data_IF_537654868554
#
_entry.id   IF_537654868554
#
_cell.length_a   1.000
_cell.length_b   1.000
_cell.length_c   1.000
_cell.angle_alpha   90.00
_cell.angle_beta   90.00
_cell.angle_gamma   90.00
#
_symmetry.space_group_name_H-M   'P 1'
#
loop_
_entity.id
_entity.type
_entity.pdbx_description
1 polymer ?
#
# COMPACT_ATOMS: atom_id res chain seq x y z
N UNK A 1 -40.08 38.32 -0.98
CA UNK A 1 -38.91 38.07 0.35
C UNK A 1 -38.26 36.79 -0.11
N UNK A 2 -36.80 37.16 -0.61
CA UNK A 2 -36.21 36.18 -0.99
C UNK A 2 -34.93 36.34 -0.33
N UNK A 3 -34.77 35.48 0.52
CA UNK A 3 -33.35 35.09 1.36
C UNK A 3 -32.36 34.29 1.04
N UNK A 4 -31.50 35.02 0.49
CA UNK A 4 -30.18 34.41 0.02
C UNK A 4 -29.45 33.00 1.05
N UNK A 5 -29.31 31.67 -0.17
CA UNK A 5 -28.64 30.75 -0.05
C UNK A 5 -27.42 31.16 -0.76
N UNK A 6 -25.95 31.76 0.34
CA UNK A 6 -25.04 31.96 -0.55
C UNK A 6 -23.57 31.26 0.41
N UNK A 7 -23.11 30.36 -0.19
CA UNK A 7 -21.88 30.13 0.12
C UNK A 7 -21.30 29.15 1.14
N UNK A 8 -21.65 27.78 1.21
CA UNK A 8 -21.08 26.90 1.86
C UNK A 8 -19.89 26.69 1.19
N UNK A 9 -19.13 27.51 1.27
CA UNK A 9 -17.31 26.89 0.93
C UNK A 9 -16.81 25.72 0.95
N UNK A 10 -17.48 25.20 -0.52
CA UNK A 10 -16.36 23.72 -0.82
C UNK A 10 -15.38 23.96 -1.06
N UNK A 11 -14.41 23.63 -0.02
CA UNK A 11 -13.07 24.00 0.85
C UNK A 11 -12.80 22.98 1.94
N UNK A 12 -12.59 22.17 2.03
CA UNK A 12 -12.06 21.06 2.99
C UNK A 12 -10.81 21.00 2.42
N UNK A 13 -10.01 21.79 2.59
CA UNK A 13 -8.34 21.35 2.18
C UNK A 13 -8.36 20.22 2.43
N UNK A 14 -7.85 19.07 1.79
CA UNK A 14 -6.66 18.24 1.70
C UNK A 14 -5.48 18.52 2.59
N UNK A 15 -5.56 18.66 3.53
CA UNK A 15 -4.06 18.83 4.60
C UNK A 15 -2.91 18.36 2.96
N UNK A 16 -2.20 19.83 2.64
CA UNK A 16 -1.08 19.52 1.67
C UNK A 16 0.32 19.09 2.43
N UNK A 17 -0.11 18.02 3.16
CA UNK A 17 1.06 17.47 3.94
C UNK A 17 2.65 17.31 2.82
N UNK A 18 3.84 17.58 3.25
CA UNK A 18 4.64 16.48 3.00
C UNK A 18 5.33 15.09 3.42
N UNK A 19 4.73 14.17 3.02
CA UNK A 19 4.76 13.05 3.52
C UNK A 19 5.89 12.24 3.47
N UNK A 20 6.68 11.59 4.89
CA UNK A 20 7.80 11.18 4.32
C UNK A 20 7.47 9.56 4.20
N UNK A 21 8.06 9.61 2.71
CA UNK A 21 7.52 8.52 2.16
C UNK A 21 8.47 7.35 1.87
N UNK A 22 9.00 6.31 0.97
CA UNK A 22 10.04 5.61 1.09
C UNK A 22 11.07 6.48 -0.36
N UNK A 23 12.22 6.28 -0.17
CA UNK A 23 13.32 7.10 -1.04
C UNK A 23 12.87 6.84 -2.39
N UNK A 24 12.78 7.78 -3.30
CA UNK A 24 12.58 7.16 -4.52
C UNK A 24 11.15 6.72 -5.05
N UNK A 25 10.41 7.17 -4.14
CA UNK A 25 8.72 6.50 -4.37
C UNK A 25 8.28 7.65 -5.53
N UNK A 26 8.17 8.76 -5.17
CA UNK A 26 8.09 9.84 -5.84
C UNK A 26 8.52 9.70 -7.26
N UNK A 27 9.66 9.46 -7.41
CA UNK A 27 10.16 9.55 -9.22
C UNK A 27 10.15 7.61 -9.34
N UNK A 28 9.37 7.01 -8.75
CA UNK A 28 9.26 5.59 -9.00
C UNK A 28 8.17 4.94 -10.47
N UNK A 29 9.19 4.23 -11.34
CA UNK A 29 8.50 3.73 -12.57
C UNK A 29 6.73 3.44 -12.72
N UNK A 30 6.45 3.65 -12.66
CA UNK A 30 4.81 2.71 -12.87
C UNK A 30 4.82 2.90 -14.33
N UNK A 31 3.59 1.79 -14.87
CA UNK A 31 3.99 1.05 -16.10
C UNK A 31 2.32 1.70 -16.59
N UNK A 32 2.44 2.09 -17.81
CA UNK A 32 1.02 2.93 -18.58
C UNK A 32 0.26 1.06 -19.01
N UNK A 33 -0.52 1.32 -17.24
CA UNK A 33 -1.20 -0.05 -17.24
C UNK A 33 -2.66 0.40 -16.11
N UNK A 34 -3.65 -0.10 -16.47
CA UNK A 34 -4.95 0.10 -15.51
C UNK A 34 -4.14 -0.67 -14.31
N UNK A 35 -3.96 0.04 -13.27
CA UNK A 35 -3.63 -0.96 -11.53
C UNK A 35 -4.53 -0.06 -10.87
N UNK A 36 -4.82 -1.09 -10.29
CA UNK A 36 -5.62 -1.41 -9.31
C UNK A 36 -4.72 -1.91 -7.47
N UNK A 37 -3.64 -1.96 -7.64
CA UNK A 37 -2.40 -1.70 -6.90
C UNK A 37 -1.68 -1.42 -7.19
N UNK A 38 -0.75 -0.65 -6.08
CA UNK A 38 0.72 -0.43 -6.35
C UNK A 38 1.65 -0.45 -4.59
N UNK A 39 2.36 -1.27 -5.20
CA UNK A 39 3.25 -1.39 -3.46
C UNK A 39 4.94 -0.86 -4.16
N UNK A 40 4.91 -0.06 -3.18
CA UNK A 40 6.81 0.15 -3.02
C UNK A 40 7.09 0.02 -2.28
N UNK A 41 8.60 -0.97 -1.88
CA UNK A 41 9.27 -1.10 -1.30
C UNK A 41 10.90 -0.44 -1.34
N UNK A 42 10.97 0.49 -0.49
CA UNK A 42 12.95 0.86 -0.66
C UNK A 42 13.14 1.02 1.09
N UNK A 43 13.93 0.49 1.42
CA UNK A 43 14.80 0.54 2.36
C UNK A 43 16.46 1.19 2.39
N UNK A 44 16.51 1.82 3.37
CA UNK A 44 17.74 2.06 3.71
C UNK A 44 18.69 1.47 3.48
N UNK A 45 18.93 -0.20 3.60
CA UNK A 45 19.64 -1.06 3.76
C UNK A 45 19.14 -1.63 2.47
N UNK A 46 20.06 -2.63 1.88
CA UNK A 46 19.78 -3.71 0.71
C UNK A 46 19.08 -4.31 1.22
N UNK A 47 18.18 -4.76 0.50
CA UNK A 47 16.74 -6.14 0.81
C UNK A 47 17.53 -7.04 0.39
N UNK A 48 17.46 -8.27 1.35
CA UNK A 48 18.15 -9.78 0.93
C UNK A 48 16.72 -10.43 0.53
N UNK A 49 16.66 -11.17 -0.82
CA UNK A 49 16.04 -11.86 -1.17
C UNK A 49 16.86 -13.22 -1.50
N UNK A 50 16.27 -14.56 -0.43
CA UNK A 50 16.61 -15.77 -0.76
C UNK A 50 16.51 -16.01 -2.39
N UNK A 51 17.76 -16.40 -2.70
CA UNK A 51 17.49 -17.07 -4.36
C UNK A 51 16.80 -18.32 -4.60
N UNK A 52 16.68 -18.57 -3.20
CA UNK A 52 15.25 -19.75 -3.64
C UNK A 52 14.35 -19.25 -3.93
N UNK A 53 14.04 -18.51 -3.68
CA UNK A 53 12.47 -18.02 -3.64
C UNK A 53 12.19 -17.59 -5.13
N UNK A 54 13.20 -17.61 -6.20
CA UNK A 54 13.22 -17.64 -7.52
C UNK A 54 13.44 -19.12 -8.34
N UNK A 55 13.58 -20.05 -7.70
CA UNK A 55 13.53 -21.84 -8.09
C UNK A 55 12.96 -22.48 -7.27
N UNK A 56 12.15 -23.77 -8.16
CA UNK A 56 11.25 -24.83 -7.69
C UNK A 56 12.13 -25.71 -7.50
N UNK A 57 13.45 -26.42 -7.75
CA UNK A 57 14.37 -27.31 -7.29
C UNK A 57 15.48 -27.26 -8.43
N UNK A 58 15.31 -26.67 -9.55
CA UNK A 58 16.89 -27.20 -10.24
C UNK A 58 17.96 -26.26 -10.50
N UNK A 59 17.45 -25.08 -10.08
CA UNK A 59 18.18 -23.85 -10.84
C UNK A 59 18.43 -22.61 -9.58
N UNK A 60 17.83 -23.25 -8.35
CA UNK A 60 18.28 -21.61 -7.25
C UNK A 60 19.68 -21.25 -7.34
N UNK A 61 19.89 -20.02 -7.56
CA UNK A 61 20.58 -18.86 -7.26
C UNK A 61 21.34 -19.25 -5.80
N UNK A 62 22.47 -19.52 -5.66
CA UNK A 62 23.11 -19.75 -4.46
C UNK A 62 23.49 -18.40 -3.69
N UNK A 63 22.93 -18.01 -2.57
CA UNK A 63 22.92 -17.13 -1.56
C UNK A 63 21.85 -15.91 -1.95
N UNK A 64 21.79 -14.65 -1.05
CA UNK A 64 21.03 -13.85 -1.22
C UNK A 64 21.09 -13.36 -2.63
N UNK A 65 19.86 -12.26 -3.27
CA UNK A 65 19.97 -11.59 -4.04
C UNK A 65 19.42 -10.42 -3.67
N UNK A 66 20.66 -9.00 -3.81
CA UNK A 66 20.75 -7.79 -3.02
C UNK A 66 19.59 -6.99 -3.99
N UNK A 67 18.60 -6.65 -3.25
CA UNK A 67 17.32 -5.61 -3.66
C UNK A 67 17.80 -4.29 -3.58
N UNK A 68 17.57 -3.17 -4.42
CA UNK A 68 17.86 -2.22 -3.62
C UNK A 68 16.19 -1.61 -3.94
N UNK A 69 15.30 -1.75 -4.40
CA UNK A 69 14.00 -1.32 -4.40
C UNK A 69 13.45 -2.20 -4.91
N UNK A 70 11.72 -2.70 -4.39
CA UNK A 70 10.80 -3.65 -5.09
C UNK A 70 9.63 -2.90 -5.64
N UNK A 71 9.16 -3.01 -6.69
CA UNK A 71 7.64 -2.44 -7.33
C UNK A 71 6.85 -3.63 -7.49
N UNK A 72 6.05 -3.96 -6.79
CA UNK A 72 4.53 -4.66 -7.67
C UNK A 72 3.24 -3.41 -7.94
N UNK A 73 2.64 -4.45 -8.96
CA UNK A 73 1.47 -3.74 -8.99
C UNK A 73 0.36 -4.87 -9.76
N UNK A 74 -0.70 -4.76 -9.52
CA UNK A 74 -1.72 -4.97 -10.14
C UNK A 74 -2.67 -4.96 -11.15
N UNK A 75 -3.14 -5.52 -11.87
CA UNK A 75 -4.68 -5.20 -12.58
C UNK A 75 -5.76 -5.65 -11.61
N UNK A 76 -7.25 -5.23 -12.07
CA UNK A 76 -8.24 -5.73 -11.67
C UNK A 76 -8.40 -7.11 -10.71
N UNK A 77 -7.69 -7.87 -10.68
CA UNK A 77 -7.35 -9.37 -10.35
C UNK A 77 -5.86 -9.21 -10.20
N UNK A 78 -5.93 -10.45 -8.67
CA UNK A 78 -4.82 -10.86 -8.40
C UNK A 78 -4.11 -12.04 -9.74
N UNK A 79 -4.91 -12.25 -10.29
CA UNK A 79 -3.96 -13.37 -11.47
C UNK A 79 -3.36 -12.02 -12.45
N UNK A 80 -3.66 -10.89 -12.31
CA UNK A 80 -3.01 -9.80 -13.64
C UNK A 80 -2.06 -9.61 -12.29
N UNK A 81 -0.43 -9.55 -12.52
CA UNK A 81 0.16 -8.39 -11.71
C UNK A 81 1.87 -8.42 -12.25
N UNK A 82 2.37 -7.65 -12.04
CA UNK A 82 3.72 -7.66 -12.15
C UNK A 82 4.46 -7.03 -11.24
N UNK A 83 5.65 -6.70 -11.58
CA UNK A 83 6.67 -5.31 -10.31
C UNK A 83 7.99 -5.63 -11.01
N UNK A 84 8.90 -4.56 -10.23
CA UNK A 84 9.84 -4.34 -10.92
C UNK A 84 10.99 -4.55 -9.46
N UNK A 85 12.35 -5.71 -9.77
CA UNK A 85 13.48 -5.18 -8.61
C UNK A 85 14.56 -5.04 -9.14
N UNK A 86 14.92 -3.67 -8.39
CA UNK A 86 16.26 -3.06 -8.79
C UNK A 86 17.39 -3.64 -8.09
N UNK A 87 17.81 -4.56 -8.76
CA UNK A 87 19.02 -4.98 -8.20
C UNK A 87 20.44 -3.95 -8.08
N UNK A 88 21.12 -4.81 -7.15
CA UNK A 88 22.39 -4.32 -7.20
C UNK A 88 23.53 -4.28 -8.50
N UNK A 89 23.37 -5.71 -9.30
CA UNK A 89 24.23 -5.26 -10.39
C UNK A 89 23.33 -6.13 -11.72
N UNK A 90 23.52 -5.35 -12.89
CA UNK A 90 23.36 -6.02 -14.15
C UNK A 90 23.28 -7.31 -14.13
N UNK A 91 24.38 -7.97 -13.59
CA UNK A 91 24.36 -9.52 -13.14
C UNK A 91 23.78 -10.22 -12.60
N UNK A 92 23.35 -9.19 -11.59
CA UNK A 92 22.53 -10.27 -10.61
C UNK A 92 20.87 -10.27 -11.43
N UNK A 93 20.32 -9.10 -12.31
CA UNK A 93 19.00 -9.24 -12.84
C UNK A 93 19.33 -10.14 -14.06
N UNK A 94 20.31 -10.38 -14.71
CA UNK A 94 20.48 -11.81 -15.66
C UNK A 94 20.77 -12.69 -15.20
N UNK A 95 20.85 -13.39 -13.77
CA UNK A 95 20.77 -14.30 -12.78
C UNK A 95 19.21 -14.61 -12.66
N UNK A 96 18.39 -13.96 -12.16
CA UNK A 96 17.32 -13.99 -11.07
C UNK A 96 16.08 -14.26 -13.01
N UNK A 97 16.67 -13.28 -14.25
CA UNK A 97 16.15 -13.40 -15.32
C UNK A 97 15.83 -14.47 -15.91
N UNK A 98 17.55 -15.27 -15.68
CA UNK A 98 17.35 -17.34 -16.63
C UNK A 98 16.46 -17.87 -15.62
N UNK A 99 15.89 -17.65 -14.14
CA UNK A 99 15.33 -18.63 -13.91
C UNK A 99 14.03 -18.54 -14.05
N UNK A 100 13.14 -17.33 -14.93
CA UNK A 100 11.74 -17.18 -15.21
C UNK A 100 11.97 -18.01 -16.26
N UNK A 101 13.21 -17.38 -17.37
CA UNK A 101 12.98 -18.38 -18.67
C UNK A 101 13.27 -19.70 -18.59
N UNK A 102 13.83 -20.75 -17.28
CA UNK A 102 14.04 -22.11 -17.17
C UNK A 102 12.56 -22.76 -17.21
N UNK A 103 11.33 -22.08 -16.93
CA UNK A 103 10.15 -22.37 -16.52
C UNK A 103 8.92 -22.53 -17.34
N UNK A 104 9.01 -23.30 -18.60
CA UNK A 104 7.96 -22.96 -19.41
C UNK A 104 6.63 -22.84 -18.80
N UNK A 105 6.67 -23.45 -17.43
CA UNK A 105 4.65 -23.56 -17.24
C UNK A 105 4.14 -22.27 -16.46
N UNK A 106 5.18 -21.35 -16.57
CA UNK A 106 5.15 -19.99 -15.36
C UNK A 106 4.93 -19.27 -17.09
N UNK A 107 3.59 -18.89 -16.96
CA UNK A 107 3.36 -17.82 -18.16
C UNK A 107 3.52 -15.95 -17.97
N UNK A 108 4.68 -16.10 -17.15
CA UNK A 108 5.38 -14.93 -16.81
C UNK A 108 6.23 -14.53 -17.87
N UNK A 109 5.77 -13.19 -18.06
CA UNK A 109 6.96 -12.49 -18.91
C UNK A 109 8.29 -11.74 -18.21
N UNK A 110 9.42 -11.48 -18.55
CA UNK A 110 10.21 -11.16 -18.14
C UNK A 110 10.98 -9.87 -19.24
N UNK A 111 11.83 -8.55 -19.10
CA UNK A 111 12.57 -8.23 -19.17
C UNK A 111 13.82 -7.35 -18.21
N UNK A 112 14.71 -7.37 -18.96
CA UNK A 112 16.10 -6.49 -18.15
C UNK A 112 15.93 -4.92 -18.82
N UNK A 113 16.01 -3.87 -17.98
CA UNK A 113 16.84 -2.53 -18.89
C UNK A 113 17.67 -2.28 -17.11
N UNK A 114 19.02 -2.18 -17.80
CA UNK A 114 19.57 -1.76 -16.78
C UNK A 114 20.39 -2.73 -15.81
N UNK A 115 20.21 -2.61 -14.45
CA UNK A 115 20.29 -3.25 -13.20
C UNK A 115 18.28 -3.87 -13.03
N UNK A 116 17.39 -3.24 -13.30
CA UNK A 116 16.06 -3.62 -12.73
C UNK A 116 15.15 -4.71 -13.81
N UNK A 117 14.62 -5.99 -13.13
CA UNK A 117 14.63 -6.71 -13.69
C UNK A 117 12.57 -6.61 -13.38
N UNK A 118 11.60 -6.73 -14.74
CA UNK A 118 10.43 -5.75 -15.20
C UNK A 118 10.06 -7.64 -15.41
N UNK A 119 9.13 -7.75 -14.23
CA UNK A 119 8.30 -9.02 -14.55
C UNK A 119 6.75 -8.36 -14.85
N UNK A 120 6.23 -9.79 -15.34
CA UNK A 120 4.75 -9.12 -15.67
C UNK A 120 3.85 -10.96 -15.97
N UNK A 121 2.69 -11.25 -14.83
CA UNK A 121 1.93 -11.75 -15.57
C UNK A 121 0.52 -11.54 -15.44
N UNK A 122 -0.04 -12.79 -16.34
CA UNK A 122 -1.86 -11.82 -16.43
C UNK A 122 -1.72 -12.55 -17.79
N UNK A 123 -3.22 -12.30 -18.16
CA UNK A 123 -3.84 -12.39 -19.72
C UNK A 123 -4.27 -10.84 -20.59
N UNK A 124 -4.72 -11.11 -21.73
CA UNK A 124 -4.75 -10.15 -22.80
C UNK A 124 -4.45 -8.89 -22.79
N UNK A 125 -5.12 -7.65 -22.39
CA UNK A 125 -4.46 -6.44 -22.73
C UNK A 125 -4.05 -5.61 -21.71
N UNK A 126 -4.13 -6.21 -20.13
CA UNK A 126 -3.19 -6.14 -19.32
C UNK A 126 -1.79 -5.82 -19.63
N UNK A 127 -1.64 -7.44 -19.68
CA UNK A 127 -0.05 -7.47 -19.54
C UNK A 127 0.80 -7.28 -21.02
N UNK A 128 -0.04 -7.12 -22.05
CA UNK A 128 0.36 -6.50 -23.41
C UNK A 128 0.91 -4.84 -22.87
N UNK A 129 0.02 -4.31 -22.50
CA UNK A 129 0.19 -2.54 -21.48
C UNK A 129 1.28 -2.77 -21.13
N UNK A 130 1.93 -3.55 -19.77
CA UNK A 130 3.15 -3.47 -19.05
C UNK A 130 4.09 -3.64 -20.31
N UNK A 131 4.17 -5.14 -21.04
CA UNK A 131 5.24 -5.63 -21.93
C UNK A 131 5.19 -4.14 -22.57
N UNK A 132 4.45 -3.81 -23.47
CA UNK A 132 4.73 -2.15 -24.40
C UNK A 132 5.21 -1.16 -23.08
N UNK A 133 4.22 -1.44 -22.41
CA UNK A 133 5.36 0.70 -21.48
C UNK A 133 6.73 0.15 -20.98
N UNK A 134 7.29 -1.26 -20.46
CA UNK A 134 8.56 -1.44 -20.23
C UNK A 134 9.48 -1.20 -21.67
N UNK A 135 8.49 -2.01 -22.68
CA UNK A 135 9.71 -1.74 -23.91
C UNK A 135 9.44 -0.55 -24.98
N UNK A 136 9.01 0.29 -24.74
CA UNK A 136 8.82 1.49 -25.05
C UNK A 136 9.27 2.47 -24.37
N UNK A 137 9.57 2.44 -22.86
CA UNK A 137 9.68 3.29 -22.00
C UNK A 137 8.95 4.43 -22.01
N UNK A 138 7.65 3.84 -21.39
CA UNK A 138 6.97 4.80 -21.19
C UNK A 138 6.39 4.67 -19.96
N UNK A 139 6.92 4.89 -19.18
CA UNK A 139 6.54 5.09 -17.48
C UNK A 139 6.32 6.46 -17.05
N UNK A 140 5.45 6.45 -15.89
CA UNK A 140 4.95 7.28 -15.72
C UNK A 140 5.15 7.66 -13.86
N UNK A 141 5.09 8.66 -13.22
CA UNK A 141 5.56 8.66 -11.73
C UNK A 141 3.89 8.30 -11.20
N UNK A 142 3.17 8.21 -9.58
CA UNK A 142 2.39 7.90 -9.26
C UNK A 142 1.33 9.23 -9.29
N UNK A 143 1.97 10.43 -9.40
CA UNK A 143 1.15 11.40 -9.52
C UNK A 143 0.78 12.32 -10.84
N UNK A 144 1.28 11.19 -11.73
CA UNK A 144 0.84 11.40 -12.92
C UNK A 144 -0.11 10.61 -13.55
N UNK A 145 -0.44 9.64 -12.99
CA UNK A 145 -0.96 8.12 -13.57
C UNK A 145 -2.29 8.14 -12.59
N UNK A 146 -2.39 8.46 -11.69
CA UNK A 146 -3.61 8.60 -10.38
C UNK A 146 -2.77 9.64 -8.89
N UNK A 147 -3.68 10.82 -9.42
CA UNK A 147 -3.59 11.87 -9.41
C UNK A 147 -4.43 11.92 -7.77
N UNK A 148 -5.61 10.95 -7.63
CA UNK A 148 -6.33 10.50 -6.47
C UNK A 148 -5.61 9.82 -5.18
N UNK A 149 -5.08 9.02 -5.69
CA UNK A 149 -4.33 8.19 -4.60
C UNK A 149 -2.44 8.96 -3.94
N UNK A 150 -2.21 9.73 -5.35
CA UNK A 150 -1.21 10.76 -4.94
C UNK A 150 -1.58 11.70 -3.59
N UNK A 151 -2.61 12.59 -3.93
CA UNK A 151 -3.47 13.44 -2.52
C UNK A 151 -4.27 12.70 -1.23
N UNK A 152 -4.42 11.26 -1.40
CA UNK A 152 -4.00 10.86 -0.30
C UNK A 152 -2.89 10.28 0.23
N UNK A 153 -1.61 10.40 -0.28
CA UNK A 153 -0.12 10.02 0.03
C UNK A 153 0.11 11.14 1.32
N UNK A 154 -0.51 12.56 0.77
CA UNK A 154 -0.61 13.67 1.35
C UNK A 154 -0.86 13.56 2.67
N UNK A 155 -2.02 12.58 2.95
CA UNK A 155 -2.67 12.83 4.70
C UNK A 155 -1.88 11.64 5.10
N UNK A 156 -0.49 10.88 5.01
CA UNK A 156 0.33 10.31 5.40
C UNK A 156 1.51 10.84 6.27
N UNK A 157 1.93 10.33 7.69
CA UNK A 157 2.57 11.22 7.87
C UNK A 157 3.98 11.82 7.95
N UNK A 158 4.04 13.11 7.80
CA UNK A 158 5.00 13.88 7.57
C UNK A 158 6.39 13.54 8.66
N UNK A 159 6.00 13.10 9.86
CA UNK A 159 6.82 12.99 11.01
C UNK A 159 6.60 11.84 11.61
N UNK A 160 6.74 10.32 10.80
CA UNK A 160 6.17 9.23 11.79
C UNK A 160 6.74 8.82 12.94
N UNK A 161 6.63 7.72 13.63
CA UNK A 161 7.66 7.54 14.68
C UNK A 161 8.77 6.47 14.47
N UNK A 162 8.42 5.74 13.16
CA UNK A 162 9.23 5.04 13.01
C UNK A 162 9.95 5.11 10.95
N UNK A 163 10.84 5.07 10.30
CA UNK A 163 11.00 5.49 9.01
C UNK A 163 10.00 4.40 8.10
N UNK A 164 9.61 5.48 6.76
CA UNK A 164 8.92 4.97 5.59
C UNK A 164 9.82 3.43 5.00
N UNK A 165 9.11 2.08 5.21
CA UNK A 165 9.66 1.06 4.32
C UNK A 165 8.96 0.78 3.06
N UNK A 166 7.76 1.06 3.12
CA UNK A 166 6.50 0.87 1.88
C UNK A 166 5.62 2.15 1.78
N UNK A 167 5.33 2.07 0.69
CA UNK A 167 4.01 3.01 0.07
C UNK A 167 3.86 2.64 -0.58
N UNK A 168 1.94 2.55 -0.82
CA UNK A 168 1.52 2.05 -2.33
C UNK A 168 -0.28 2.69 -1.88
N UNK A 169 -0.91 2.29 -2.83
CA UNK A 169 -2.52 2.61 -2.56
C UNK A 169 -3.29 1.35 -3.47
N UNK A 170 -4.09 1.59 -2.88
CA UNK A 170 -5.19 0.09 -3.11
C UNK A 170 -6.30 0.44 -3.74
N UNK A 171 -7.22 0.35 -4.98
CA UNK A 171 -8.39 0.22 -5.35
C UNK A 171 -9.16 -0.87 -4.82
N UNK A 172 -10.24 -0.50 -4.01
CA UNK A 172 -10.54 -1.37 -2.82
C UNK A 172 -12.19 -1.58 -3.28
N UNK A 173 -12.39 -1.03 -4.86
CA UNK A 173 -13.15 -1.48 -5.18
C UNK A 173 -13.65 -2.71 -6.60
N UNK A 174 -11.73 -2.88 -7.17
CA UNK A 174 -11.99 -3.88 -7.48
C UNK A 174 -11.38 -5.26 -7.10
N UNK A 175 -10.41 -4.83 -5.46
CA UNK A 175 -9.83 -5.88 -5.04
C UNK A 175 -10.36 -6.52 -4.07
N UNK A 176 -10.44 -7.89 -3.67
CA UNK A 176 -11.13 -8.42 -3.08
C UNK A 176 -9.97 -8.18 -1.72
N UNK A 177 -10.26 -7.36 -1.07
CA UNK A 177 -9.63 -7.06 0.18
C UNK A 177 -9.37 -7.82 1.03
N UNK A 178 -11.21 -8.32 1.14
CA UNK A 178 -11.23 -9.65 2.52
C UNK A 178 -10.32 -10.68 2.39
N UNK A 179 -10.53 -11.00 1.21
CA UNK A 179 -10.11 -12.62 0.80
C UNK A 179 -7.88 -12.64 0.28
N UNK A 180 -7.30 -11.10 0.47
CA UNK A 180 -6.24 -10.77 0.46
C UNK A 180 -5.86 -10.89 1.88
N UNK A 181 -6.78 -10.07 2.80
CA UNK A 181 -6.79 -10.08 4.27
C UNK A 181 -6.67 -11.92 4.81
N UNK A 182 -7.88 -12.30 4.23
CA UNK A 182 -7.89 -13.71 5.02
C UNK A 182 -6.70 -14.20 4.41
N UNK A 183 -6.02 -14.45 3.43
CA UNK A 183 -4.54 -15.26 2.84
C UNK A 183 -3.74 -14.35 3.86
N UNK A 184 -3.70 -13.49 4.73
CA UNK A 184 -2.89 -13.09 5.51
C UNK A 184 -2.67 -13.38 6.85
N UNK A 185 -4.12 -14.48 7.47
CA UNK A 185 -4.38 -14.80 8.68
C UNK A 185 -5.39 -12.52 9.09
N UNK A 186 -5.51 -12.40 8.31
CA UNK A 186 -6.20 -11.31 9.21
C UNK A 186 -7.95 -11.20 8.64
N UNK A 187 -8.38 -11.07 9.75
CA UNK A 187 -10.00 -11.24 9.55
C UNK A 187 -10.71 -9.77 9.40
N UNK A 188 -10.87 -8.93 8.38
CA UNK A 188 -11.23 -7.92 8.19
C UNK A 188 -13.45 -7.71 8.37
N UNK A 189 -13.89 -8.53 8.83
CA UNK A 189 -15.56 -8.87 8.98
C UNK A 189 -15.86 -7.24 9.40
N UNK A 190 -16.78 -6.69 8.88
CA UNK A 190 -17.66 -5.59 9.56
C UNK A 190 -16.78 -4.45 8.95
N UNK A 191 -14.99 -4.42 8.47
CA UNK A 191 -14.53 -3.34 8.26
C UNK A 191 -14.67 -2.74 6.72
N UNK A 192 -14.67 -4.15 5.63
CA UNK A 192 -14.95 -4.02 4.30
C UNK A 192 -16.25 -3.30 3.83
N UNK A 193 -17.49 -3.82 4.04
CA UNK A 193 -19.22 -3.23 4.14
C UNK A 193 -18.86 -1.18 4.64
N UNK A 194 -18.35 -1.48 5.96
CA UNK A 194 -18.41 -0.61 6.47
C UNK A 194 -17.43 0.68 5.72
N UNK A 195 -16.36 0.29 4.84
CA UNK A 195 -15.86 1.52 3.81
C UNK A 195 -16.74 1.56 2.70
N UNK A 196 -17.54 0.35 2.32
CA UNK A 196 -18.49 0.50 1.28
C UNK A 196 -19.33 1.51 1.50
N UNK A 197 -19.81 1.32 3.01
CA UNK A 197 -20.81 2.61 3.22
C UNK A 197 -20.68 3.56 3.43
N UNK A 198 -19.26 4.24 3.46
CA UNK A 198 -18.55 5.35 3.28
C UNK A 198 -18.57 6.10 2.28
N UNK A 199 -18.47 4.78 0.85
CA UNK A 199 -18.33 4.82 -0.02
C UNK A 199 -16.79 5.42 -0.78
N UNK A 200 -15.83 4.81 0.07
CA UNK A 200 -14.32 4.75 0.06
C UNK A 200 -13.92 4.01 -1.55
N UNK A 201 -13.19 4.74 -2.39
CA UNK A 201 -13.02 4.13 -2.99
C UNK A 201 -11.69 3.38 -3.35
N UNK A 202 -10.54 4.10 -2.48
CA UNK A 202 -9.29 3.57 -2.64
C UNK A 202 -8.32 3.88 -1.20
N UNK A 203 -7.55 3.61 -0.91
CA UNK A 203 -6.76 3.42 0.11
C UNK A 203 -5.57 4.05 -0.35
N UNK A 204 -4.78 4.82 0.15
CA UNK A 204 -3.08 5.20 0.22
C UNK A 204 -3.05 4.20 1.19
N UNK A 205 -1.88 4.22 1.79
CA UNK A 205 -0.85 3.57 2.73
C UNK A 205 0.81 3.67 2.83
N UNK A 206 1.55 3.90 3.66
CA UNK A 206 2.43 3.71 4.28
C UNK A 206 2.50 2.67 5.48
N UNK A 207 3.82 2.13 5.44
CA UNK A 207 4.58 1.17 6.17
C UNK A 207 5.85 1.39 7.08
N UNK A 208 6.00 1.68 8.39
CA UNK A 208 6.99 2.12 8.89
C UNK A 208 7.36 0.89 10.00
N UNK A 209 8.81 1.03 9.94
CA UNK A 209 9.40 -0.11 10.82
C UNK A 209 10.98 0.10 10.98
N UNK A 210 11.55 -0.65 11.34
CA UNK A 210 12.90 -0.90 11.46
C UNK A 210 13.33 -1.62 9.81
N UNK A 211 14.51 -1.61 9.44
CA UNK A 211 14.96 -2.21 8.31
C UNK A 211 14.74 -3.63 7.64
N UNK A 212 14.47 -3.74 6.67
CA UNK A 212 13.93 -5.33 6.19
C UNK A 212 14.83 -5.80 5.56
N UNK A 213 16.14 -6.71 6.97
CA UNK A 213 17.12 -7.25 6.40
C UNK A 213 16.85 -8.77 5.23
N UNK A 214 15.60 -8.90 5.35
CA UNK A 214 15.60 -10.01 4.22
C UNK A 214 13.95 -10.41 4.41
N UNK A 215 13.42 -10.52 3.35
CA UNK A 215 12.25 -10.63 2.74
C UNK A 215 11.69 -12.10 3.25
N UNK A 216 10.55 -12.50 4.16
CA UNK A 216 10.56 -14.07 4.44
C UNK A 216 9.64 -14.79 3.18
N UNK A 217 9.53 -15.82 2.86
CA UNK A 217 8.82 -16.49 1.88
C UNK A 217 7.48 -16.32 2.18
N UNK A 218 6.62 -15.88 3.33
CA UNK A 218 5.36 -15.42 3.23
C UNK A 218 5.28 -14.51 4.44
N UNK A 219 5.02 -13.36 3.95
CA UNK A 219 4.51 -12.03 4.60
C UNK A 219 3.25 -12.28 4.54
N UNK A 220 2.93 -12.79 6.37
CA UNK A 220 1.24 -12.93 6.92
C UNK A 220 1.56 -12.32 8.25
N UNK A 221 0.20 -12.02 9.37
CA UNK A 221 0.22 -12.17 10.51
C UNK A 221 1.39 -12.54 11.31
N UNK A 222 1.79 -13.59 11.17
CA UNK A 222 3.21 -13.71 12.53
C UNK A 222 4.06 -12.70 12.11
N UNK A 223 4.67 -12.52 10.77
CA UNK A 223 5.67 -11.71 10.42
C UNK A 223 5.75 -10.10 11.07
N UNK A 224 4.02 -9.64 10.43
CA UNK A 224 3.88 -8.46 10.84
C UNK A 224 3.88 -7.95 12.60
N UNK A 225 3.75 -9.45 13.42
CA UNK A 225 4.05 -9.41 14.73
C UNK A 225 5.11 -9.09 15.58
N UNK A 226 6.21 -9.92 14.30
CA UNK A 226 7.61 -10.01 15.20
C UNK A 226 8.43 -9.15 14.50
N UNK A 227 8.24 -8.12 13.22
CA UNK A 227 8.65 -7.19 12.97
C UNK A 227 8.46 -5.72 13.30
N UNK A 228 7.47 -5.80 14.42
CA UNK A 228 6.88 -4.10 14.58
C UNK A 228 6.90 -3.57 13.52
N UNK A 229 6.22 -3.62 12.26
CA UNK A 229 5.89 -2.92 11.62
C UNK A 229 4.26 -2.56 11.78
N UNK A 230 3.86 -0.66 11.54
CA UNK A 230 3.26 -0.27 11.72
C UNK A 230 2.67 0.08 9.91
N UNK A 231 1.36 0.55 10.09
CA UNK A 231 0.81 0.72 8.81
C UNK A 231 0.11 1.85 9.12
N UNK A 232 -0.01 3.11 8.11
CA UNK A 232 -0.97 3.88 8.36
C UNK A 232 -1.75 3.98 6.87
N UNK A 233 -2.77 4.04 6.87
CA UNK A 233 -4.09 3.67 5.92
C UNK A 233 -5.03 5.47 5.68
N UNK A 234 -4.60 6.09 4.42
CA UNK A 234 -5.74 7.06 4.46
C UNK A 234 -6.61 7.15 3.13
N UNK A 235 -7.72 7.59 3.45
CA UNK A 235 -8.92 7.37 2.67
C UNK A 235 -9.90 8.48 2.94
N UNK A 236 -10.11 8.71 1.30
CA UNK A 236 -11.09 9.57 1.24
C UNK A 236 -12.49 9.07 0.86
N UNK A 237 -13.66 9.64 2.02
CA UNK A 237 -14.92 9.84 1.75
C UNK A 237 -15.28 10.27 0.41
N UNK A 238 -16.63 9.56 0.10
CA UNK A 238 -17.27 10.12 -1.27
C UNK A 238 -18.31 10.55 -0.53
N UNK A 239 -18.54 11.37 0.75
CA UNK A 239 -19.25 12.40 1.62
C UNK A 239 -18.45 13.42 2.04
N UNK A 240 -19.09 14.67 1.91
CA UNK A 240 -18.36 15.89 2.92
C UNK A 240 -17.98 15.67 3.89
N UNK A 241 -16.82 16.13 4.81
CA UNK A 241 -16.36 15.88 6.12
C UNK A 241 -17.55 16.04 7.36
N UNK A 242 -18.71 16.83 6.97
CA UNK A 242 -19.95 17.15 8.03
C UNK A 242 -20.53 16.03 7.82
N UNK A 243 -21.10 15.02 7.28
CA UNK A 243 -21.21 13.99 6.74
C UNK A 243 -20.67 12.78 7.33
N UNK A 244 -19.62 13.01 7.10
CA UNK A 244 -18.47 11.78 7.38
C UNK A 244 -18.54 11.73 8.92
N UNK A 245 -18.65 13.01 9.91
CA UNK A 245 -18.34 13.30 11.52
C UNK A 245 -20.11 12.41 11.51
N UNK A 246 -20.78 12.77 10.94
CA UNK A 246 -21.96 12.35 11.40
C UNK A 246 -22.11 10.50 11.39
N UNK A 247 -22.05 9.81 9.86
CA UNK A 247 -22.21 8.49 9.97
C UNK A 247 -20.89 7.54 10.20
N UNK A 248 -19.77 8.54 10.64
CA UNK A 248 -18.26 7.75 11.39
C UNK A 248 -18.92 6.82 12.43
N UNK A 249 -19.75 7.07 13.35
CA UNK A 249 -20.42 6.53 14.53
C UNK A 249 -21.16 5.20 14.08
N UNK A 250 -21.96 5.27 12.93
CA UNK A 250 -22.31 4.54 12.32
C UNK A 250 -21.55 3.39 11.65
N UNK A 251 -20.28 3.76 11.03
CA UNK A 251 -19.00 2.91 10.83
C UNK A 251 -18.43 2.19 11.77
N UNK A 252 -17.90 2.97 13.06
CA UNK A 252 -17.39 2.37 13.86
C UNK A 252 -18.49 1.37 14.71
N UNK A 253 -19.82 1.39 14.71
CA UNK A 253 -20.51 0.32 15.03
C UNK A 253 -20.73 -0.78 14.26
N UNK A 254 -20.72 -0.68 12.60
CA UNK A 254 -20.71 -1.63 11.60
C UNK A 254 -19.46 -2.48 11.74
N UNK A 255 -18.13 -1.75 11.84
CA UNK A 255 -16.65 -2.43 11.84
C UNK A 255 -16.82 -2.74 13.39
N UNK A 256 -17.87 -3.02 14.30
CA UNK A 256 -17.02 -3.31 16.04
C UNK A 256 -16.03 -2.82 16.74
N UNK A 257 -16.18 -1.28 16.31
CA UNK A 257 -15.33 -0.35 16.81
C UNK A 257 -15.61 0.10 18.20
N UNK A 258 -14.39 0.28 19.26
CA UNK A 258 -14.93 0.33 20.96
C UNK A 258 -13.92 1.89 20.26
N UNK A 259 -14.99 3.20 21.09
CA UNK A 259 -14.00 4.33 20.92
C UNK A 259 -13.34 4.44 22.23
N UNK A 260 -12.29 5.07 21.73
CA UNK A 260 -10.61 5.54 22.58
C UNK A 260 -10.28 6.82 22.71
N UNK A 261 -9.82 6.88 23.92
CA UNK A 261 -9.19 8.53 23.44
C UNK A 261 -7.71 7.91 24.19
N UNK A 262 -6.73 8.43 22.51
CA UNK A 262 -5.61 8.29 22.60
C UNK A 262 -4.83 9.45 22.81
N UNK A 263 -5.51 10.24 23.97
CA UNK A 263 -4.54 12.00 23.81
C UNK A 263 -4.54 12.71 22.79
N UNK A 264 -4.24 13.88 23.61
CA UNK A 264 -4.39 15.34 22.58
C UNK A 264 -5.73 15.98 22.50
N UNK A 265 -6.90 14.77 23.37
CA UNK A 265 -8.30 15.32 23.34
C UNK A 265 -9.24 14.55 21.71
N UNK A 266 -7.75 13.77 21.08
CA UNK A 266 -7.88 12.56 19.68
C UNK A 266 -9.50 12.28 20.08
N UNK A 267 -10.49 12.11 19.42
CA UNK A 267 -11.20 10.52 19.19
C UNK A 267 -11.32 9.98 18.35
N UNK A 268 -10.75 8.71 18.72
CA UNK A 268 -10.80 7.71 17.96
C UNK A 268 -11.17 6.35 18.22
N UNK A 269 -11.25 5.08 17.28
CA UNK A 269 -12.38 4.25 17.51
C UNK A 269 -10.64 2.73 17.55
N UNK A 270 -11.14 1.77 18.14
CA UNK A 270 -10.21 1.34 18.72
C UNK A 270 -10.96 -0.44 17.96
N UNK A 271 -9.93 -1.74 18.08
CA UNK A 271 -10.45 -3.06 17.57
C UNK A 271 -9.09 -3.72 17.47
N UNK A 272 -8.92 -4.31 18.01
CA UNK A 272 -8.14 -5.88 17.97
C UNK A 272 -8.35 -6.93 16.88
N UNK A 273 -7.40 -7.20 15.71
CA UNK A 273 -7.61 -7.74 14.76
C UNK A 273 -6.53 -8.93 14.94
N UNK A 274 -6.60 -10.63 15.35
CA UNK A 274 -5.99 -11.49 15.33
C UNK A 274 -4.75 -11.22 15.90
N UNK A 275 -4.49 -10.00 17.16
CA UNK A 275 -3.03 -9.29 17.16
C UNK A 275 -2.64 -8.63 17.18
N UNK A 276 -3.41 -7.79 15.96
CA UNK A 276 -2.75 -6.40 15.71
C UNK A 276 -4.03 -5.66 16.63
N UNK A 277 -3.40 -4.01 16.61
CA UNK A 277 -4.20 -3.27 17.30
C UNK A 277 -4.67 -2.14 15.87
N UNK A 278 -5.90 -2.32 15.11
CA UNK A 278 -6.58 -1.26 14.74
C UNK A 278 -7.29 0.16 15.11
N UNK A 279 -6.25 1.17 15.14
CA UNK A 279 -7.23 2.51 15.50
C UNK A 279 -7.85 3.23 14.50
N UNK A 280 -8.90 4.07 14.02
CA UNK A 280 -9.54 4.42 13.60
C UNK A 280 -10.12 6.05 13.86
N UNK A 281 -9.50 7.06 13.21
CA UNK A 281 -10.38 8.73 13.40
C UNK A 281 -10.73 9.15 12.22
N UNK A 282 -11.88 9.96 12.10
CA UNK A 282 -11.79 11.02 10.81
C UNK A 282 -11.30 12.02 11.03
N UNK A 283 -11.01 12.68 9.88
CA UNK A 283 -10.37 13.98 9.71
C UNK A 283 -10.67 14.76 8.59
N UNK A 284 -11.70 15.65 8.76
CA UNK A 284 -12.28 16.34 7.75
C UNK A 284 -13.29 15.32 7.19
N UNK A 285 -12.79 15.16 5.70
CA UNK A 285 -13.75 13.90 4.64
C UNK A 285 -13.15 12.67 4.21
N UNK A 286 -11.82 12.60 5.56
CA UNK A 286 -10.97 11.78 5.45
C UNK A 286 -11.22 10.45 6.52
N UNK A 287 -11.30 9.15 6.45
CA UNK A 287 -10.60 8.24 7.40
C UNK A 287 -9.64 7.51 7.33
N UNK A 288 -8.58 8.02 8.57
CA UNK A 288 -7.55 7.64 8.99
C UNK A 288 -7.52 6.39 9.44
N UNK A 289 -6.70 4.97 9.14
CA UNK A 289 -6.14 3.74 9.85
C UNK A 289 -4.98 3.88 10.30
N UNK A 290 -4.63 3.34 11.76
CA UNK A 290 -3.17 2.86 12.04
C UNK A 290 -3.55 1.60 12.54
N UNK A 291 -2.43 0.23 12.34
CA UNK A 291 -2.35 -0.84 12.99
C UNK A 291 -0.67 -1.16 12.78
N UNK A 292 -0.98 -1.60 14.33
CA UNK A 292 0.70 -2.20 14.82
C UNK A 292 0.39 -3.33 15.96
N UNK A 293 1.91 -4.13 15.81
CA UNK A 293 1.64 -5.65 16.82
C UNK A 293 1.28 -4.74 18.17
N UNK A 294 2.01 -3.71 19.01
CA UNK A 294 1.40 -3.26 19.71
C UNK A 294 0.38 -1.76 19.62
N UNK A 295 -0.14 -1.64 20.69
CA UNK A 295 -1.69 -0.03 20.90
C UNK A 295 -0.52 0.83 20.83
N UNK A 296 0.46 1.26 21.90
CA UNK A 296 1.30 2.61 21.59
C UNK A 296 1.75 2.53 20.26
N UNK A 297 2.51 0.96 19.44
CA UNK A 297 2.90 2.06 18.21
C UNK A 297 2.00 2.42 17.53
N UNK A 298 0.60 1.53 17.55
CA UNK A 298 -0.59 2.03 16.52
C UNK A 298 -1.38 3.56 16.76
N UNK A 299 -1.12 4.07 18.50
CA UNK A 299 -1.58 5.55 18.93
C UNK A 299 -0.56 6.45 18.49
N UNK A 300 0.67 6.23 18.44
CA UNK A 300 1.47 7.16 17.79
C UNK A 300 1.87 7.24 16.23
N UNK A 301 1.14 6.40 15.81
CA UNK A 301 1.08 6.66 14.16
C UNK A 301 -0.08 7.25 14.08
N UNK A 302 -1.20 7.02 14.54
CA UNK A 302 -2.28 7.66 13.77
C UNK A 302 -2.28 9.27 14.22
N UNK A 303 -1.79 9.30 15.69
CA UNK A 303 -1.75 10.85 15.84
C UNK A 303 -0.49 11.05 15.00
N UNK A 304 0.81 11.03 14.43
CA UNK A 304 1.58 11.19 13.55
C UNK A 304 0.85 11.61 11.94
N UNK A 305 -0.26 11.22 12.03
CA UNK A 305 -1.45 11.22 10.75
C UNK A 305 -2.39 12.02 10.46
N UNK A 306 -2.80 12.39 11.74
CA UNK A 306 -3.84 13.37 12.20
C UNK A 306 -2.95 14.82 12.05
N UNK A 307 -4.03 15.69 11.53
CA UNK A 307 -3.79 17.61 11.40
C UNK A 307 -3.58 17.99 12.47
N UNK A 308 -2.46 18.55 13.35
CA UNK A 308 -2.20 19.15 13.93
C UNK A 308 -3.05 20.67 14.25
#
# INVERSE_FOLDING_TARGET
MTAALTLVSCGGDSSSGNPALPSGFAEAPLPKANISAYVYVADQSAIEIPGAYFADGSGAISGPIIVNTVSAWTGATVGNFGGSLSLASAGDASSVERLFGLNDDRAVWSRIIGSALYIARGNGFWRESIEKSVQDHTFRSLEETNKEAWEMMKGLPENPPLPPLAAGFLDITTLDIEGMARKGGVNLSGVTPALGALRIKQVAFGVYGDPINAIPERIGLDYLKSTDLGAVFVTKSGYPGFLLGFLFSNFAGDADLSGVDIGDGVKAYSRELDGLHLLVANSGSSVVFALASQPSAAEALLLSALPK
#
